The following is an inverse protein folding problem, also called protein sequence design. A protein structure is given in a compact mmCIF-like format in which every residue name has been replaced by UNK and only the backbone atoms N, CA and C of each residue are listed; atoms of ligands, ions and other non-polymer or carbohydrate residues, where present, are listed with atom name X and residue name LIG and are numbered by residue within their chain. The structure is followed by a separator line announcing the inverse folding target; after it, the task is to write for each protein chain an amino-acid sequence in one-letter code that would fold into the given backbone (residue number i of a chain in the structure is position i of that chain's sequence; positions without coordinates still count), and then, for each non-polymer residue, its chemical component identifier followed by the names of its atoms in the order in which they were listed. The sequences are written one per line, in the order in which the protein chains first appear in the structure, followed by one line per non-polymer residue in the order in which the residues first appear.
data_IF_083921752004
#
_entry.id   IF_083921752004
#
_cell.length_a   1.000
_cell.length_b   1.000
_cell.length_c   1.000
_cell.angle_alpha   90.00
_cell.angle_beta   90.00
_cell.angle_gamma   90.00
#
_symmetry.space_group_name_H-M   'P 1'
#
loop_
_entity.id
_entity.type
_entity.pdbx_description
1 polymer ?
#
# COMPACT_ATOMS: atom_id res chain seq x y z
N UNK A 1 20.02 27.38 2.51
CA UNK A 1 19.54 28.04 0.47
C UNK A 1 20.82 27.17 -0.34
N UNK A 2 20.00 26.86 -1.13
CA UNK A 2 20.60 26.53 -2.55
C UNK A 2 21.42 25.32 -3.24
N UNK A 3 21.32 24.23 -2.61
CA UNK A 3 22.48 22.84 -3.49
C UNK A 3 21.83 22.31 -4.29
N UNK A 4 20.39 22.46 -5.07
CA UNK A 4 20.02 21.34 -5.76
C UNK A 4 19.79 22.08 -7.09
N UNK A 5 19.99 23.52 -7.45
CA UNK A 5 19.75 24.77 -9.01
C UNK A 5 21.39 24.15 -10.10
N UNK A 6 22.45 23.32 -9.31
CA UNK A 6 23.42 23.32 -10.17
C UNK A 6 23.80 21.92 -11.37
N UNK A 7 22.96 20.78 -11.25
CA UNK A 7 23.02 19.45 -11.63
C UNK A 7 22.24 19.64 -13.47
N UNK A 8 21.70 20.64 -14.20
CA UNK A 8 20.75 21.04 -14.98
C UNK A 8 21.44 21.48 -16.11
N UNK A 9 22.58 21.98 -15.61
CA UNK A 9 23.64 23.45 -16.38
C UNK A 9 24.77 22.55 -17.21
N UNK A 10 24.75 22.17 -17.69
CA UNK A 10 25.94 21.95 -19.21
C UNK A 10 25.47 20.15 -20.06
N UNK A 11 25.13 20.10 -20.50
CA UNK A 11 24.90 19.59 -21.97
C UNK A 11 24.44 19.61 -23.20
N UNK A 12 23.74 21.29 -23.48
CA UNK A 12 23.17 21.72 -24.44
C UNK A 12 24.06 21.92 -25.64
N UNK A 13 25.06 21.23 -26.25
CA UNK A 13 26.47 21.41 -27.35
C UNK A 13 26.79 19.76 -27.75
N UNK A 14 26.12 19.97 -29.27
CA UNK A 14 26.74 18.53 -30.17
C UNK A 14 25.63 17.30 -29.96
N UNK A 15 25.00 17.59 -30.89
CA UNK A 15 24.64 16.13 -31.67
C UNK A 15 23.49 16.65 -32.74
N UNK A 16 23.48 17.23 -33.43
CA UNK A 16 22.83 17.33 -34.44
C UNK A 16 23.72 17.08 -36.04
N UNK A 17 23.28 16.27 -36.98
CA UNK A 17 24.29 15.80 -37.76
C UNK A 17 25.12 14.17 -36.95
N UNK A 18 23.87 13.18 -37.17
CA UNK A 18 24.28 11.95 -37.39
C UNK A 18 22.86 10.93 -37.66
N UNK A 19 22.63 11.79 -38.94
CA UNK A 19 21.13 10.82 -39.60
C UNK A 19 21.85 9.50 -40.42
N UNK A 20 22.08 8.14 -39.89
CA UNK A 20 22.39 7.52 -40.43
C UNK A 20 22.37 6.31 -39.76
N UNK A 21 21.50 4.96 -39.73
CA UNK A 21 21.84 3.64 -39.72
C UNK A 21 22.52 3.07 -38.63
N UNK A 22 21.40 3.46 -37.44
CA UNK A 22 21.79 2.47 -36.07
C UNK A 22 20.61 2.01 -35.86
N UNK A 23 20.54 0.78 -35.73
CA UNK A 23 19.50 -0.14 -34.99
C UNK A 23 17.77 0.64 -34.02
N UNK A 24 17.01 0.13 -34.74
CA UNK A 24 15.33 -0.02 -33.64
C UNK A 24 16.43 0.35 -31.94
N UNK A 25 15.88 1.72 -30.92
CA UNK A 25 15.94 1.24 -29.50
C UNK A 25 14.72 0.29 -29.42
N UNK A 26 15.21 -0.54 -28.60
CA UNK A 26 14.66 -1.66 -27.73
C UNK A 26 13.89 -1.41 -27.32
N UNK A 27 12.69 -0.65 -27.19
CA UNK A 27 11.41 -0.40 -26.21
C UNK A 27 11.94 -1.49 -24.88
N UNK A 28 12.27 -0.62 -23.47
CA UNK A 28 12.26 -1.49 -22.46
C UNK A 28 11.34 -2.84 -22.63
N UNK A 29 11.46 -4.22 -22.43
CA UNK A 29 10.11 -4.82 -22.49
C UNK A 29 9.42 -4.80 -21.51
N UNK A 30 8.38 -5.15 -21.33
CA UNK A 30 7.70 -4.69 -20.28
C UNK A 30 7.72 -5.66 -18.95
N UNK A 31 8.46 -4.76 -18.26
CA UNK A 31 8.75 -5.60 -16.67
C UNK A 31 7.09 -6.45 -16.30
N UNK A 32 7.66 -7.94 -16.11
CA UNK A 32 6.31 -8.61 -16.46
C UNK A 32 5.37 -7.75 -15.27
N UNK A 33 4.44 -6.92 -15.52
CA UNK A 33 3.03 -6.50 -14.76
C UNK A 33 2.43 -7.88 -14.19
N UNK A 34 2.56 -7.93 -13.15
CA UNK A 34 1.91 -9.14 -12.07
C UNK A 34 0.24 -8.76 -12.14
N UNK A 35 -0.60 -8.64 -13.32
CA UNK A 35 -1.55 -8.85 -13.56
C UNK A 35 -3.11 -8.02 -13.04
N UNK A 36 -3.56 -6.99 -14.02
CA UNK A 36 -4.45 -6.66 -14.03
C UNK A 36 -5.08 -6.97 -14.90
N UNK A 37 -6.69 -7.83 -14.63
CA UNK A 37 -7.40 -8.10 -15.56
C UNK A 37 -8.16 -7.26 -15.69
N UNK A 38 -8.11 -6.22 -16.70
CA UNK A 38 -8.73 -4.80 -16.66
C UNK A 38 -10.41 -5.49 -17.93
N UNK A 39 -11.61 -5.51 -17.53
CA UNK A 39 -12.43 -5.56 -18.15
C UNK A 39 -12.64 -5.10 -19.24
N UNK A 40 -11.61 -3.75 -20.27
CA UNK A 40 -12.03 -3.55 -21.39
C UNK A 40 -10.25 -3.25 -22.03
N UNK A 41 -10.17 -2.91 -22.81
CA UNK A 41 -8.71 -2.94 -23.68
C UNK A 41 -8.30 -1.07 -23.28
N UNK A 42 -9.32 -0.31 -23.46
CA UNK A 42 -9.22 1.20 -23.12
C UNK A 42 -9.52 1.73 -21.74
N UNK A 43 -9.28 0.60 -20.48
CA UNK A 43 -9.45 1.25 -18.92
C UNK A 43 -8.11 1.75 -18.92
N UNK A 44 -8.61 2.98 -18.22
CA UNK A 44 -6.87 3.40 -17.98
C UNK A 44 -6.47 2.46 -16.65
N UNK A 45 -4.99 2.65 -16.93
CA UNK A 45 -4.25 1.66 -16.06
C UNK A 45 -3.73 2.75 -15.20
N UNK A 46 -3.55 1.86 -14.24
CA UNK A 46 -2.36 2.88 -13.05
C UNK A 46 -1.44 2.19 -12.50
N UNK A 47 -0.23 2.32 -12.32
CA UNK A 47 0.82 1.42 -11.87
C UNK A 47 1.24 1.77 -10.98
N UNK A 48 1.49 0.95 -9.93
CA UNK A 48 2.14 1.26 -8.26
C UNK A 48 3.50 0.52 -8.51
N UNK A 49 3.95 0.30 -7.69
CA UNK A 49 5.66 0.32 -7.71
C UNK A 49 5.53 0.13 -5.74
N UNK A 50 5.64 -1.29 -5.55
CA UNK A 50 5.41 -1.52 -4.29
C UNK A 50 6.68 -1.58 -3.38
N UNK A 51 7.17 -1.49 -2.07
CA UNK A 51 8.19 -1.07 -1.25
C UNK A 51 9.60 -2.26 -1.57
N UNK A 52 9.23 -3.61 -2.24
CA UNK A 52 9.85 -4.66 -2.34
C UNK A 52 9.90 -4.56 -4.17
N UNK A 53 9.78 -4.22 -4.70
CA UNK A 53 10.17 -3.18 -6.37
C UNK A 53 9.62 -3.97 -7.17
N UNK A 54 8.13 -4.55 -6.93
CA UNK A 54 7.49 -5.11 -7.51
C UNK A 54 6.33 -3.85 -8.18
N UNK A 55 6.04 -3.85 -9.77
CA UNK A 55 5.08 -3.32 -10.22
C UNK A 55 3.65 -3.80 -10.03
N UNK A 56 2.69 -3.47 -9.67
CA UNK A 56 1.12 -3.58 -10.22
C UNK A 56 0.29 -2.62 -10.50
N UNK A 57 -0.29 -3.57 -11.43
CA UNK A 57 -1.51 -2.65 -12.38
C UNK A 57 -2.85 -2.33 -11.54
N UNK A 58 -3.16 -1.57 -11.87
CA UNK A 58 -4.29 -1.32 -11.07
C UNK A 58 -5.63 -1.14 -12.42
N UNK A 59 -6.70 -1.66 -12.27
CA UNK A 59 -7.65 -0.68 -13.58
C UNK A 59 -8.62 -0.13 -12.78
N UNK A 60 -9.19 1.03 -13.15
CA UNK A 60 -9.79 2.14 -12.93
C UNK A 60 -11.48 1.40 -11.98
N UNK A 61 -11.38 0.14 -11.72
CA UNK A 61 -12.32 -0.83 -10.81
C UNK A 61 -11.69 -0.57 -9.50
N UNK A 62 -10.18 -1.17 -9.31
CA UNK A 62 -9.24 -1.41 -8.24
C UNK A 62 -9.50 0.04 -7.40
N UNK A 63 -9.07 1.06 -7.85
CA UNK A 63 -8.79 2.59 -7.47
C UNK A 63 -9.70 2.94 -6.91
N UNK A 64 -11.19 2.93 -7.40
CA UNK A 64 -12.48 3.90 -6.74
C UNK A 64 -12.38 3.26 -5.27
N UNK A 65 -12.10 2.11 -4.58
CA UNK A 65 -12.31 2.10 -3.25
C UNK A 65 -10.54 2.28 -2.54
N UNK A 66 -9.37 2.69 -3.53
CA UNK A 66 -8.58 2.89 -3.43
C UNK A 66 -8.12 4.80 -3.39
N UNK A 67 -8.81 5.61 -2.47
CA UNK A 67 -9.20 6.85 -2.51
C UNK A 67 -7.89 7.55 -2.91
N UNK A 68 -6.98 7.14 -2.25
CA UNK A 68 -5.60 7.71 -1.89
C UNK A 68 -4.78 7.74 -3.38
N UNK A 69 -4.80 6.45 -3.99
CA UNK A 69 -4.12 5.61 -5.29
C UNK A 69 -4.88 6.99 -6.04
N UNK A 70 -6.04 6.83 -6.13
CA UNK A 70 -7.04 8.04 -7.52
C UNK A 70 -6.65 9.25 -7.19
N UNK A 71 -6.96 9.81 -5.86
CA UNK A 71 -6.09 11.28 -5.71
C UNK A 71 -4.50 11.50 -6.34
N UNK A 72 -3.75 10.22 -6.00
CA UNK A 72 -2.40 10.38 -6.33
C UNK A 72 -2.47 11.26 -7.55
N UNK A 73 -3.13 9.92 -8.25
CA UNK A 73 -3.08 9.81 -9.73
C UNK A 73 -3.53 11.00 -10.38
N UNK A 74 -4.89 11.52 -9.78
CA UNK A 74 -5.14 12.96 -10.19
C UNK A 74 -4.57 14.15 -10.16
N UNK A 75 -3.70 13.69 -9.01
CA UNK A 75 -2.80 15.09 -8.46
C UNK A 75 -1.24 15.18 -9.52
N UNK A 76 -1.07 14.01 -9.78
CA UNK A 76 0.20 13.82 -10.70
C UNK A 76 -0.41 14.03 -12.14
N UNK A 77 -1.56 14.03 -12.73
CA UNK A 77 -1.77 14.10 -14.23
C UNK A 77 -2.72 15.96 -14.30
N UNK A 78 -2.92 16.07 -13.51
CA UNK A 78 -2.94 17.84 -13.64
C UNK A 78 -1.02 18.62 -13.27
N UNK A 79 -0.49 18.08 -13.02
CA UNK A 79 0.73 17.92 -13.17
C UNK A 79 1.61 18.32 -14.23
N UNK A 80 0.90 16.91 -15.06
CA UNK A 80 1.71 16.47 -16.03
C UNK A 80 0.93 17.05 -16.88
N UNK A 81 0.33 17.75 -16.94
CA UNK A 81 -0.36 18.67 -18.83
C UNK A 81 0.46 18.78 -19.88
N UNK A 82 1.59 19.35 -19.18
CA UNK A 82 3.20 19.71 -20.24
C UNK A 82 3.51 18.54 -20.74
N UNK A 83 3.58 17.54 -20.05
CA UNK A 83 3.93 16.10 -20.48
C UNK A 83 3.27 15.23 -21.94
N UNK A 84 4.10 14.88 -22.63
CA UNK A 84 3.68 13.79 -23.59
C UNK A 84 2.77 12.73 -23.53
N UNK A 85 1.69 12.31 -23.77
CA UNK A 85 0.07 11.65 -23.58
C UNK A 85 1.08 9.69 -23.43
N UNK A 86 2.45 9.12 -22.94
CA UNK A 86 2.73 8.28 -23.59
C UNK A 86 3.63 7.82 -21.96
N UNK A 87 4.04 8.64 -21.04
CA UNK A 87 4.37 8.27 -19.69
C UNK A 87 3.28 7.59 -19.06
N UNK A 88 3.40 6.19 -18.60
CA UNK A 88 2.65 5.43 -17.27
C UNK A 88 3.27 6.34 -16.66
N UNK A 89 2.50 6.73 -15.46
CA UNK A 89 2.70 7.32 -14.22
C UNK A 89 2.71 6.14 -12.98
N UNK A 90 3.85 6.23 -12.74
CA UNK A 90 4.39 4.88 -11.79
C UNK A 90 4.61 5.67 -10.34
N UNK A 91 3.40 5.01 -9.33
CA UNK A 91 3.52 5.77 -7.99
C UNK A 91 3.95 4.60 -6.92
N UNK A 92 4.69 5.27 -6.41
CA UNK A 92 5.86 4.36 -5.45
C UNK A 92 5.00 4.36 -3.85
N UNK A 93 4.79 3.42 -3.15
CA UNK A 93 3.98 2.92 -2.09
C UNK A 93 4.88 2.16 -1.28
N UNK A 94 4.94 2.79 -0.02
CA UNK A 94 5.24 1.72 1.24
C UNK A 94 4.43 0.26 1.44
N UNK A 95 4.45 -0.39 0.64
CA UNK A 95 3.81 -1.55 0.83
C UNK A 95 4.36 -2.58 0.21
N UNK A 96 4.86 -3.81 0.45
CA UNK A 96 4.98 -4.75 0.06
C UNK A 96 3.92 -5.42 -0.89
N UNK A 97 4.14 -6.09 -2.19
CA UNK A 97 3.24 -6.48 -2.78
C UNK A 97 2.47 -7.73 -2.51
N UNK A 98 2.56 -8.38 -1.88
CA UNK A 98 1.84 -9.83 -0.92
C UNK A 98 0.59 -8.84 -0.60
N UNK A 99 0.93 -7.90 0.52
CA UNK A 99 -0.10 -7.13 1.37
C UNK A 99 -0.90 -6.30 0.36
N UNK A 100 -0.66 -5.85 -0.59
CA UNK A 100 -0.98 -4.85 -1.72
C UNK A 100 -1.55 -5.66 -2.62
N UNK A 101 -1.71 -6.66 -2.81
CA UNK A 101 -2.43 -7.75 -3.81
C UNK A 101 -3.57 -8.21 -3.01
N UNK A 102 -3.56 -8.31 -1.79
CA UNK A 102 -4.95 -8.71 -1.40
C UNK A 102 -5.73 -7.71 -0.59
N UNK A 103 -5.44 -6.50 -0.64
CA UNK A 103 -5.77 -5.25 -0.61
C UNK A 103 -6.41 -5.38 -1.48
N UNK A 104 -6.11 -5.06 -3.01
CA UNK A 104 -6.73 -5.00 -4.31
C UNK A 104 -7.50 -5.95 -4.55
N UNK A 105 -7.49 -7.65 -3.93
CA UNK A 105 -8.76 -8.42 -3.69
C UNK A 105 -9.56 -8.32 -3.34
N UNK A 106 -9.40 -7.76 -1.69
CA UNK A 106 -10.65 -7.41 -1.48
C UNK A 106 -11.02 -5.99 -1.46
N UNK A 107 -10.64 -4.80 -2.18
CA UNK A 107 -11.33 -4.00 -3.43
C UNK A 107 -12.22 -4.35 -3.93
N UNK A 108 -11.77 -5.43 -5.05
CA UNK A 108 -12.54 -6.21 -6.07
C UNK A 108 -13.49 -6.73 -5.47
N UNK A 109 -13.73 -7.35 -4.24
CA UNK A 109 -14.82 -8.21 -3.91
C UNK A 109 -15.64 -7.13 -3.00
N UNK A 110 -15.22 -6.38 -2.55
CA UNK A 110 -15.86 -5.44 -1.84
C UNK A 110 -16.68 -4.62 -2.43
N UNK A 111 -16.57 -3.96 -4.13
CA UNK A 111 -17.30 -3.66 -5.67
C UNK A 111 -18.42 -4.71 -5.54
N UNK A 112 -18.14 -6.06 -5.57
CA UNK A 112 -19.11 -6.77 -5.86
C UNK A 112 -20.76 -7.42 -4.74
N UNK A 113 -20.21 -7.11 -3.84
CA UNK A 113 -21.33 -7.37 -2.92
C UNK A 113 -21.28 -6.71 -2.14
N UNK A 114 -20.65 -5.47 -1.99
CA UNK A 114 -20.91 -4.43 -0.40
C UNK A 114 -19.57 -4.73 0.39
N UNK A 115 -18.51 -4.15 0.62
CA UNK A 115 -17.57 -4.10 2.23
C UNK A 115 -17.98 -4.40 3.38
N UNK A 116 -19.66 -4.16 4.00
CA UNK A 116 -20.04 -3.98 4.76
C UNK A 116 -20.50 -5.95 5.09
N UNK A 117 -20.56 -6.48 3.59
CA UNK A 117 -21.78 -8.22 3.62
C UNK A 117 -20.05 -9.27 3.58
N UNK A 118 -18.54 -8.39 3.19
CA UNK A 118 -17.50 -9.36 3.28
C UNK A 118 -17.42 -9.71 4.97
N UNK A 119 -17.25 -11.15 5.07
CA UNK A 119 -16.79 -11.49 5.98
C UNK A 119 -14.88 -11.48 6.01
N UNK A 120 -14.62 -10.89 7.07
CA UNK A 120 -13.08 -11.09 7.09
C UNK A 120 -12.63 -12.04 6.93
N UNK A 121 -12.72 -13.10 7.99
CA UNK A 121 -12.31 -14.35 8.33
C UNK A 121 -12.40 -15.12 7.41
N UNK A 122 -13.65 -15.26 6.63
CA UNK A 122 -13.88 -16.05 5.51
C UNK A 122 -13.04 -15.54 4.16
N UNK A 123 -12.70 -14.50 4.22
CA UNK A 123 -12.02 -13.72 2.63
C UNK A 123 -10.40 -13.98 3.00
N UNK A 124 -10.38 -13.77 4.30
CA UNK A 124 -8.31 -14.41 4.53
C UNK A 124 -8.73 -15.87 5.67
N UNK A 125 -9.12 -16.45 5.00
CA UNK A 125 -8.84 -17.94 6.31
C UNK A 125 -7.74 -18.29 6.79
N UNK A 126 -6.12 -17.95 6.11
CA UNK A 126 -4.86 -18.19 6.38
C UNK A 126 -4.28 -16.77 6.98
N UNK A 127 -5.09 -16.16 7.46
CA UNK A 127 -3.96 -14.86 8.12
C UNK A 127 -3.37 -14.97 9.20
N UNK A 128 -2.12 -14.43 9.06
CA UNK A 128 -0.72 -14.62 10.11
C UNK A 128 -1.07 -13.22 10.88
N UNK A 129 -0.82 -13.21 12.32
CA UNK A 129 -0.83 -11.60 13.32
C UNK A 129 -0.11 -10.79 12.26
N UNK A 130 1.41 -11.53 11.88
CA UNK A 130 1.61 -10.13 11.05
C UNK A 130 1.85 -9.81 9.75
N UNK A 131 0.79 -10.79 8.97
CA UNK A 131 0.08 -10.33 7.49
C UNK A 131 -1.42 -9.60 8.41
N UNK A 132 -1.71 -9.31 9.36
CA UNK A 132 -3.00 -8.83 9.65
C UNK A 132 -2.58 -7.06 10.26
N UNK A 133 -1.54 -7.26 10.51
CA UNK A 133 -0.20 -5.87 10.81
C UNK A 133 -0.39 -5.10 9.32
N UNK A 134 0.47 -5.76 8.72
CA UNK A 134 0.52 -5.20 7.26
C UNK A 134 -0.85 -5.07 6.48
N UNK A 135 -2.10 -5.40 6.63
CA UNK A 135 -3.27 -4.79 6.20
C UNK A 135 -3.37 -4.01 7.14
N UNK A 136 -3.44 -3.79 8.47
CA UNK A 136 -4.08 -2.90 9.19
C UNK A 136 -3.36 -1.24 8.84
N UNK A 137 -1.63 -1.52 8.33
CA UNK A 137 -1.05 -0.20 8.55
C UNK A 137 -1.66 0.30 7.46
N UNK A 138 -1.58 -0.75 6.07
CA UNK A 138 -1.97 -0.27 4.54
C UNK A 138 -3.06 0.09 4.47
N UNK A 139 -4.16 -0.20 5.63
CA UNK A 139 -5.41 0.23 5.44
C UNK A 139 -5.30 1.41 6.25
N UNK A 140 -4.96 2.35 7.06
CA UNK A 140 -4.79 4.23 7.15
C UNK A 140 -3.84 4.49 5.88
N UNK A 141 -2.94 3.72 5.87
CA UNK A 141 -2.09 4.28 4.46
C UNK A 141 -3.26 5.14 3.10
N UNK A 142 -3.93 3.94 2.88
CA UNK A 142 -4.82 3.55 1.65
C UNK A 142 -6.42 4.45 1.78
N UNK A 143 -6.65 4.51 3.57
CA UNK A 143 -7.92 5.11 3.58
C UNK A 143 -8.69 3.97 3.65
N UNK A 144 -9.01 2.76 3.60
CA UNK A 144 -9.61 1.86 3.31
C UNK A 144 -10.23 1.04 4.50
N UNK A 145 -11.09 2.28 5.17
CA UNK A 145 -11.63 2.10 6.68
C UNK A 145 -12.10 1.25 7.50
N UNK A 146 -12.85 0.52 6.55
CA UNK A 146 -13.84 -0.48 7.11
C UNK A 146 -12.74 -1.77 7.06
N UNK A 147 -12.07 -2.18 6.15
CA UNK A 147 -10.72 -3.28 5.78
C UNK A 147 -10.04 -3.25 7.05
N UNK A 148 -9.23 -1.78 7.53
CA UNK A 148 -8.62 -1.37 8.96
C UNK A 148 -9.24 -1.97 9.92
N UNK A 149 -10.63 -1.39 10.33
CA UNK A 149 -11.88 -1.67 11.33
C UNK A 149 -11.99 -2.96 11.83
N UNK A 150 -11.88 -4.28 10.67
CA UNK A 150 -11.96 -5.47 10.64
C UNK A 150 -10.78 -6.61 10.97
N UNK A 151 -9.73 -5.66 10.34
CA UNK A 151 -8.55 -6.15 10.79
C UNK A 151 -8.15 -5.42 12.25
N UNK A 152 -8.65 -4.75 12.75
CA UNK A 152 -8.10 -4.11 13.76
C UNK A 152 -8.80 -5.21 14.95
N UNK A 153 -10.50 -5.44 14.82
CA UNK A 153 -11.23 -5.87 15.38
C UNK A 153 -10.32 -7.87 15.52
N UNK A 154 -9.93 -8.03 13.96
CA UNK A 154 -9.11 -9.71 14.84
C UNK A 154 -8.15 -9.62 14.95
N UNK A 155 -7.10 -8.83 15.39
CA UNK A 155 -5.54 -7.98 15.99
C UNK A 155 -6.42 -8.61 17.66
N UNK A 156 -7.83 -7.51 17.76
CA UNK A 156 -8.15 -7.35 19.20
C UNK A 156 -8.26 -8.90 19.91
N UNK A 157 -9.30 -10.00 18.87
CA UNK A 157 -9.76 -11.05 19.25
C UNK A 157 -8.88 -11.49 19.55
N UNK A 158 -7.34 -11.98 19.10
CA UNK A 158 -5.91 -12.48 19.09
C UNK A 158 -5.54 -12.42 20.46
N UNK A 159 -5.63 -10.89 20.99
CA UNK A 159 -4.89 -10.27 22.04
C UNK A 159 -6.03 -10.33 23.70
N UNK A 160 -7.50 -10.72 23.40
CA UNK A 160 -8.31 -10.52 23.92
C UNK A 160 -8.16 -11.85 25.65
N UNK A 161 -8.06 -11.15 26.34
CA UNK A 161 -7.90 -12.19 27.78
C UNK A 161 -6.35 -12.61 27.78
N UNK A 162 -5.21 -12.38 27.37
CA UNK A 162 -4.02 -12.66 27.62
C UNK A 162 -2.87 -11.01 28.50
N UNK A 163 -2.44 -11.85 29.21
CA UNK A 163 -1.72 -11.14 29.82
C UNK A 163 -0.94 -10.41 29.00
N UNK A 164 0.26 -9.40 29.81
CA UNK A 164 0.90 -8.44 28.82
C UNK A 164 2.21 -9.29 28.78
N UNK A 165 2.80 -10.25 28.91
CA UNK A 165 3.36 -11.66 29.00
C UNK A 165 3.24 -11.78 27.31
N UNK A 166 2.38 -12.67 27.10
CA UNK A 166 1.59 -13.16 26.17
C UNK A 166 0.79 -12.11 25.27
N UNK A 167 0.90 -10.74 25.38
CA UNK A 167 0.43 -10.41 24.01
C UNK A 167 2.00 -9.77 23.52
N UNK A 168 3.34 -9.71 23.91
CA UNK A 168 4.31 -9.34 23.69
C UNK A 168 4.74 -10.11 23.04
N UNK A 169 4.79 -11.75 23.38
CA UNK A 169 5.18 -13.16 22.46
C UNK A 169 4.10 -13.22 21.36
N UNK A 170 3.08 -12.89 21.29
CA UNK A 170 2.01 -13.27 20.09
C UNK A 170 2.65 -11.56 19.05
N UNK A 171 2.57 -10.90 19.29
CA UNK A 171 3.02 -9.35 18.70
C UNK A 171 4.52 -9.71 18.51
N UNK A 172 5.54 -10.66 18.83
CA UNK A 172 7.13 -10.59 18.60
C UNK A 172 7.76 -9.55 19.19
N UNK A 173 7.22 -8.45 20.02
CA UNK A 173 7.75 -7.25 20.72
C UNK A 173 8.46 -7.99 21.81
N UNK A 174 9.72 -6.95 22.20
CA UNK A 174 10.37 -6.64 23.96
C UNK A 174 8.91 -6.76 24.91
N UNK A 175 8.92 -7.55 25.96
CA UNK A 175 8.22 -7.35 26.58
C UNK A 175 8.78 -6.22 27.68
N UNK A 176 8.66 -5.07 27.67
CA UNK A 176 8.60 -3.84 28.18
C UNK A 176 7.81 -4.27 29.34
N UNK A 177 7.89 -4.85 30.96
CA UNK A 177 7.35 -4.83 32.34
C UNK A 177 7.00 -3.11 32.31
N UNK A 178 5.92 -3.19 33.20
CA UNK A 178 6.12 -1.87 33.96
C UNK A 178 6.64 -1.48 34.91
N UNK A 179 7.16 0.34 35.16
CA UNK A 179 8.13 0.15 36.02
C UNK A 179 7.40 0.30 37.45
N UNK A 180 8.43 -0.03 38.51
CA UNK A 180 7.26 -0.46 39.74
C UNK A 180 6.30 0.80 40.21
N UNK A 181 6.33 2.22 39.34
CA UNK A 181 5.32 2.85 39.79
C UNK A 181 4.40 2.71 39.31
N UNK A 182 4.03 2.44 38.15
CA UNK A 182 3.04 2.02 36.67
C UNK A 182 2.62 0.56 37.69
N UNK A 183 2.86 -0.18 38.30
CA UNK A 183 2.92 -1.50 38.72
C UNK A 183 1.49 -1.17 40.00
N UNK A 184 2.12 -0.29 40.46
CA UNK A 184 1.09 0.13 42.29
C UNK A 184 0.08 0.78 41.25
N UNK A 185 0.18 1.74 40.80
CA UNK A 185 -1.02 2.54 40.17
C UNK A 185 -1.79 1.37 39.51
N UNK A 186 -1.52 0.20 38.79
CA UNK A 186 -2.10 -0.56 38.33
C UNK A 186 -2.81 -1.34 39.17
N UNK A 187 -2.16 -1.74 40.15
CA UNK A 187 -2.88 -2.71 41.38
C UNK A 187 -3.58 -1.84 42.56
N UNK A 188 -3.29 -0.56 42.51
CA UNK A 188 -4.34 0.44 42.70
C UNK A 188 -6.17 0.62 41.88
N UNK A 189 -6.00 0.69 40.92
CA UNK A 189 -7.09 0.14 39.80
C UNK A 189 -7.72 -1.01 40.05
N UNK A 190 -7.31 -1.93 39.68
CA UNK A 190 -7.65 -3.42 40.01
C UNK A 190 -8.24 -3.53 41.02
N UNK A 191 -8.15 -2.75 42.73
CA UNK A 191 -8.52 -2.68 43.59
C UNK A 191 -9.98 -1.95 43.49
N UNK A 192 -10.00 -0.76 42.64
CA UNK A 192 -11.32 0.12 42.47
C UNK A 192 -12.29 -0.88 41.74
N UNK A 193 -12.09 -1.68 40.74
CA UNK A 193 -13.05 -2.25 39.89
C UNK A 193 -13.13 -3.57 39.95
N UNK A 194 -12.60 -4.17 41.14
CA UNK A 194 -13.25 -5.45 41.79
C UNK A 194 -14.02 -5.39 42.97
#
# INVERSE_FOLDING_TARGET
MNFFQNYFRSSSTKLSTELGDVATPAVPSPIEATTAVCATPNQARRVIKTIDGQQLVLCANDVKYLSVVENMFANLNNLSSDASDEQFIVIPISIESKTMQKIIDWSRAAKKIDEKTLDFCQFFPNLTLKECIQILEASLFLETSYLGKCAAKWVASKLEGKSTGEMAQILEVAHVGLDPTSEQQLAQFRRVTL
#
